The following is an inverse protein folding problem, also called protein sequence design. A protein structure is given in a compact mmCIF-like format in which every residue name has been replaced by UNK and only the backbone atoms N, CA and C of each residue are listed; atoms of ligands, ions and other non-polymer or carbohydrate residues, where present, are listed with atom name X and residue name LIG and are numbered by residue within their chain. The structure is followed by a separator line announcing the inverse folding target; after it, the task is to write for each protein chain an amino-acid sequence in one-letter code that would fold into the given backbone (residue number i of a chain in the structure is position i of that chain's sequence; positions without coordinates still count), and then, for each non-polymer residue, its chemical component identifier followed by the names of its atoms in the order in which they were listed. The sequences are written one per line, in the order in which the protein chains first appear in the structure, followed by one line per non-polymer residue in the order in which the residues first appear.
data_IF_012383202066
#
_entry.id   IF_012383202066
#
_cell.length_a   1.000
_cell.length_b   1.000
_cell.length_c   1.000
_cell.angle_alpha   90.00
_cell.angle_beta   90.00
_cell.angle_gamma   90.00
#
_symmetry.space_group_name_H-M   'P 1'
#
loop_
_entity.id
_entity.type
_entity.pdbx_description
1 polymer ?
#
# COMPACT_ATOMS: atom_id res chain seq x y z
N UNK A 1 -1.21 -21.02 -6.16
CA UNK A 1 -1.43 -19.44 -6.69
C UNK A 1 -1.97 -18.67 -5.66
N UNK A 2 -1.04 -18.13 -4.41
CA UNK A 2 -1.57 -17.28 -3.66
C UNK A 2 -1.61 -15.98 -4.23
N UNK A 3 -3.19 -15.41 -4.88
CA UNK A 3 -3.17 -14.27 -5.21
C UNK A 3 -3.36 -13.54 -4.24
N UNK A 4 -2.70 -12.62 -3.31
CA UNK A 4 -2.77 -11.66 -2.32
C UNK A 4 -3.92 -10.25 -2.95
N UNK A 5 -4.99 -10.39 -2.31
CA UNK A 5 -6.24 -9.77 -3.02
C UNK A 5 -5.64 -8.22 -2.77
N UNK A 6 -5.14 -7.58 -3.42
CA UNK A 6 -4.73 -6.13 -3.90
C UNK A 6 -5.77 -5.62 -3.64
N UNK A 7 -7.26 -5.98 -3.66
CA UNK A 7 -8.01 -5.15 -3.94
C UNK A 7 -9.16 -5.00 -2.68
N UNK A 8 -9.29 -5.95 -1.89
CA UNK A 8 -9.15 -6.15 -0.53
C UNK A 8 -8.25 -5.37 0.48
N UNK A 9 -7.15 -5.05 0.31
CA UNK A 9 -6.11 -4.15 0.66
C UNK A 9 -6.56 -2.93 0.07
N UNK A 10 -6.57 -2.22 -1.04
CA UNK A 10 -6.77 -0.75 -1.51
C UNK A 10 -8.36 -0.52 -1.17
N UNK A 11 -9.57 -1.33 -0.67
CA UNK A 11 -10.91 -0.99 -0.41
C UNK A 11 -10.26 -0.71 1.18
N UNK A 12 -9.70 -1.63 2.11
CA UNK A 12 -9.68 -1.11 3.62
C UNK A 12 -8.66 -0.66 3.70
N UNK A 13 -7.64 0.16 3.01
CA UNK A 13 -6.53 1.13 3.27
C UNK A 13 -6.47 2.26 2.61
N UNK A 14 -7.03 2.13 1.22
CA UNK A 14 -6.75 2.95 -0.08
C UNK A 14 -7.66 4.09 0.31
N UNK A 15 -8.30 4.25 1.56
CA UNK A 15 -9.48 5.35 1.38
C UNK A 15 -9.32 7.01 0.91
N UNK A 16 -7.55 7.10 0.69
CA UNK A 16 -6.96 8.40 0.47
C UNK A 16 -6.57 8.28 -0.21
N UNK A 17 -6.42 9.39 -1.43
CA UNK A 17 -5.31 9.11 -2.43
C UNK A 17 -3.68 9.16 -2.30
N UNK A 18 -3.56 9.69 -0.88
CA UNK A 18 -2.23 9.83 -0.38
C UNK A 18 -1.52 7.68 -0.32
N UNK A 19 -2.80 7.01 0.59
CA UNK A 19 -2.15 5.63 0.97
C UNK A 19 -2.15 5.40 -0.43
N UNK A 20 -3.85 5.01 -1.28
CA UNK A 20 -3.54 4.64 -2.28
C UNK A 20 -1.96 4.51 -3.40
N UNK A 21 -1.61 5.49 -3.70
CA UNK A 21 0.03 6.11 -3.97
C UNK A 21 0.73 5.55 -3.68
N UNK A 22 0.59 5.20 -2.55
CA UNK A 22 1.52 4.65 -0.96
C UNK A 22 1.71 3.33 -1.11
N UNK A 23 0.47 2.50 -2.02
CA UNK A 23 0.50 1.25 -2.15
C UNK A 23 1.29 0.58 -3.22
N UNK A 24 0.71 1.43 -4.21
CA UNK A 24 0.76 0.93 -5.56
C UNK A 24 2.73 1.50 -5.70
N UNK A 25 3.31 2.25 -4.88
CA UNK A 25 4.45 2.21 -4.71
C UNK A 25 5.16 1.11 -4.45
N UNK A 26 4.93 0.98 -3.27
CA UNK A 26 5.18 -0.04 -2.92
C UNK A 26 4.88 -1.69 -3.44
N UNK A 27 4.30 -1.97 -3.95
CA UNK A 27 3.68 -2.87 -5.15
C UNK A 27 4.98 -3.08 -6.24
N UNK A 28 5.15 -1.70 -6.83
CA UNK A 28 6.10 -1.34 -8.11
C UNK A 28 7.38 -1.42 -7.29
N UNK A 29 8.29 -1.36 -6.14
CA UNK A 29 9.50 -0.70 -5.72
C UNK A 29 10.17 -1.87 -5.62
N UNK A 30 9.14 -2.07 -3.91
CA UNK A 30 9.39 -3.27 -3.43
C UNK A 30 8.16 -3.98 -2.85
N UNK A 31 7.83 -5.42 -3.92
CA UNK A 31 6.72 -6.62 -3.62
C UNK A 31 6.53 -7.43 -2.49
N UNK A 32 8.21 -7.65 -2.28
CA UNK A 32 8.43 -8.43 -1.22
C UNK A 32 8.01 -7.85 0.00
N UNK A 33 8.23 -6.19 0.36
CA UNK A 33 8.00 -5.98 1.44
C UNK A 33 6.46 -5.36 1.71
N UNK A 34 5.93 -5.08 0.96
CA UNK A 34 4.62 -4.99 0.34
C UNK A 34 3.96 -6.50 0.96
N UNK A 35 3.74 -7.48 0.40
CA UNK A 35 3.36 -9.00 0.55
C UNK A 35 3.55 -9.22 2.15
N UNK A 36 4.78 -9.08 2.96
CA UNK A 36 5.03 -9.03 4.14
C UNK A 36 4.33 -7.90 5.03
N UNK A 37 4.11 -6.94 4.70
CA UNK A 37 2.69 -5.99 5.28
C UNK A 37 1.43 -6.37 5.03
N UNK A 38 0.99 -6.92 4.01
CA UNK A 38 -0.15 -7.41 3.98
C UNK A 38 -0.41 -8.77 4.48
N UNK A 39 0.73 -9.63 4.29
CA UNK A 39 0.47 -11.01 4.71
C UNK A 39 0.58 -11.03 6.35
N UNK A 40 1.28 -9.91 7.39
CA UNK A 40 1.89 -9.79 8.89
C UNK A 40 0.45 -8.55 9.23
N UNK A 41 -0.42 -8.05 8.40
CA UNK A 41 -1.47 -7.12 8.58
C UNK A 41 -0.68 -5.75 9.15
N UNK A 42 0.37 -5.19 8.99
CA UNK A 42 1.18 -4.50 9.63
C UNK A 42 0.77 -3.27 8.62
N UNK A 43 0.01 -3.50 7.68
CA UNK A 43 0.02 -2.42 6.38
C UNK A 43 -1.45 -1.46 7.04
N UNK A 44 -1.58 -1.35 8.03
CA UNK A 44 -2.73 -0.40 8.76
C UNK A 44 -1.76 0.26 9.53
N UNK A 45 -0.83 -0.04 10.30
CA UNK A 45 -0.01 1.34 10.97
C UNK A 45 1.30 1.91 10.05
N UNK A 46 1.22 0.90 9.12
CA UNK A 46 2.61 1.61 8.16
C UNK A 46 2.03 3.02 7.47
N UNK A 47 0.62 2.79 6.64
CA UNK A 47 0.33 4.04 5.99
C UNK A 47 -0.46 4.86 6.89
N UNK A 48 -0.54 4.77 7.78
CA UNK A 48 -0.81 5.95 9.02
C UNK A 48 0.38 6.19 9.94
N UNK A 49 1.56 5.49 9.26
CA UNK A 49 2.76 6.65 9.37
C UNK A 49 3.47 7.67 8.24
N UNK A 50 2.55 7.44 7.29
CA UNK A 50 2.28 8.37 6.08
C UNK A 50 3.68 8.89 5.98
N UNK A 51 3.85 8.17 5.34
CA UNK A 51 5.50 8.40 4.68
C UNK A 51 5.68 9.30 3.60
N UNK A 52 4.12 9.45 2.82
CA UNK A 52 3.83 10.58 1.60
C UNK A 52 4.74 10.13 0.53
N UNK A 53 5.23 8.95 0.14
CA UNK A 53 5.76 8.47 -1.17
C UNK A 53 5.02 8.86 -2.12
N UNK A 54 3.22 8.25 -2.06
CA UNK A 54 2.40 8.57 -2.81
C UNK A 54 2.07 9.86 -3.39
N UNK A 55 2.62 11.34 -2.26
CA UNK A 55 2.22 12.53 -3.35
C UNK A 55 2.68 12.10 -4.65
N UNK A 56 1.67 11.68 -5.38
CA UNK A 56 1.73 12.27 -6.93
C UNK A 56 1.90 13.79 -6.90
N UNK A 57 3.11 14.15 -7.38
CA UNK A 57 3.84 15.14 -8.16
C UNK A 57 2.95 15.39 -9.18
N UNK A 58 2.08 16.41 -9.14
CA UNK A 58 1.09 16.59 -10.31
C UNK A 58 1.87 16.32 -11.40
N UNK A 59 1.05 15.48 -13.05
CA UNK A 59 0.80 15.60 -13.67
C UNK A 59 -0.04 16.21 -14.67
#
# INVERSE_FOLDING_TARGET
MLYIDCTAIEDEYGNTPAQRAELDWLLYNKPLEYAQLVLGGEIGPYLSLGRGHGRLEDQ
#
